data_IF_527878522671
#
_entry.id   IF_527878522671
#
_cell.length_a   1.000
_cell.length_b   1.000
_cell.length_c   1.000
_cell.angle_alpha   90.00
_cell.angle_beta   90.00
_cell.angle_gamma   90.00
#
_symmetry.space_group_name_H-M   'P 1'
#
loop_
_entity.id
_entity.type
_entity.pdbx_description
1 polymer ?
#
# COMPACT_ATOMS: atom_id res chain seq x y z
N UNK A 1 -25.39 -28.70 -13.90
CA UNK A 1 -25.39 -27.79 -12.98
C UNK A 1 -24.54 -28.80 -12.14
N UNK A 2 -22.90 -27.50 -11.65
CA UNK A 2 -22.00 -28.63 -10.94
C UNK A 2 -21.88 -27.83 -9.46
N UNK A 3 -22.04 -29.07 -8.61
CA UNK A 3 -22.19 -28.84 -7.70
C UNK A 3 -21.69 -27.93 -6.30
N UNK A 4 -22.00 -27.21 -5.65
CA UNK A 4 -21.10 -26.26 -4.69
C UNK A 4 -20.21 -27.14 -3.65
N UNK A 5 -19.13 -27.08 -3.85
CA UNK A 5 -17.86 -28.11 -3.36
C UNK A 5 -17.46 -26.99 -1.72
N UNK A 6 -18.48 -27.33 -1.16
CA UNK A 6 -17.58 -26.90 0.51
C UNK A 6 -16.46 -25.91 1.04
N UNK A 7 -16.40 -25.06 0.26
CA UNK A 7 -15.41 -24.06 0.52
C UNK A 7 -15.87 -22.50 0.82
N UNK A 8 -16.14 -21.78 1.72
CA UNK A 8 -16.49 -20.02 0.94
C UNK A 8 -15.01 -19.22 0.50
N UNK A 9 -16.06 -19.40 -1.07
CA UNK A 9 -15.16 -18.24 -1.78
C UNK A 9 -15.25 -16.85 -1.54
N UNK A 10 -14.39 -15.98 -1.21
CA UNK A 10 -14.73 -14.78 -1.30
C UNK A 10 -13.62 -14.07 -2.58
N UNK A 11 -14.39 -12.86 -3.15
CA UNK A 11 -14.32 -12.11 -4.01
C UNK A 11 -13.72 -10.90 -3.97
N UNK A 12 -12.86 -10.32 -3.58
CA UNK A 12 -12.34 -8.99 -3.63
C UNK A 12 -12.13 -8.40 -4.59
N UNK A 13 -13.06 -7.00 -4.84
CA UNK A 13 -12.70 -6.43 -6.29
C UNK A 13 -11.59 -5.15 -5.97
N UNK A 14 -10.94 -5.21 -6.54
CA UNK A 14 -9.37 -3.77 -6.34
C UNK A 14 -8.07 -4.63 -5.24
N UNK A 15 -7.57 -4.74 -6.34
CA UNK A 15 -6.00 -5.40 -5.31
C UNK A 15 -5.19 -4.01 -4.86
N UNK A 16 -5.94 -2.97 -4.19
CA UNK A 16 -4.67 -1.61 -3.47
C UNK A 16 -4.67 -2.40 -2.22
N UNK A 17 -3.66 -1.58 -1.55
CA UNK A 17 -2.81 -2.42 -0.25
C UNK A 17 -4.30 -2.57 0.81
N UNK A 18 -4.97 -1.99 1.19
CA UNK A 18 -6.39 -2.02 1.80
C UNK A 18 -6.87 -3.33 1.55
N UNK A 19 -7.22 -3.58 0.05
CA UNK A 19 -7.58 -4.72 -0.35
C UNK A 19 -6.80 -6.18 0.18
N UNK A 20 -5.49 -5.50 -0.10
CA UNK A 20 -4.55 -7.44 0.28
C UNK A 20 -4.72 -7.36 1.41
N UNK A 21 -4.63 -6.09 2.43
CA UNK A 21 -4.56 -6.57 3.64
C UNK A 21 -5.54 -7.53 4.01
N UNK A 22 -7.00 -7.10 3.74
CA UNK A 22 -7.90 -7.77 4.06
C UNK A 22 -8.18 -8.84 3.12
N UNK A 23 -7.35 -9.77 2.28
CA UNK A 23 -7.67 -10.97 1.86
C UNK A 23 -6.40 -11.61 2.57
N UNK A 24 -5.35 -11.21 2.93
CA UNK A 24 -4.79 -11.68 3.76
C UNK A 24 -5.11 -12.45 5.04
N UNK A 25 -6.10 -11.53 5.68
CA UNK A 25 -6.54 -12.08 6.67
C UNK A 25 -7.51 -13.37 6.95
N UNK A 26 -8.33 -12.56 5.49
CA UNK A 26 -9.38 -13.48 5.15
C UNK A 26 -8.72 -14.79 4.80
N UNK A 27 -7.66 -15.09 4.09
CA UNK A 27 -6.95 -16.14 3.76
C UNK A 27 -6.22 -16.96 4.89
N UNK A 28 -5.78 -15.78 5.90
CA UNK A 28 -5.38 -17.05 7.13
C UNK A 28 -6.73 -17.24 7.57
N UNK A 29 -7.68 -17.02 7.33
CA UNK A 29 -9.17 -17.26 8.54
C UNK A 29 -9.68 -18.84 7.60
N UNK A 30 -8.70 -19.39 7.12
CA UNK A 30 -9.08 -20.71 6.33
C UNK A 30 -9.77 -20.21 4.62
N UNK A 31 -10.07 -18.96 4.65
CA UNK A 31 -11.35 -18.82 3.46
C UNK A 31 -10.39 -18.92 2.11
N UNK A 32 -11.09 -19.33 0.89
CA UNK A 32 -10.88 -18.99 -0.31
C UNK A 32 -10.99 -17.85 -1.12
N UNK A 33 -9.98 -17.25 -1.02
CA UNK A 33 -9.81 -15.64 -1.49
C UNK A 33 -9.67 -15.29 -2.99
N UNK A 34 -10.25 -14.64 -4.10
CA UNK A 34 -9.81 -13.81 -4.94
C UNK A 34 -10.27 -13.00 -4.99
N UNK A 35 -8.68 -12.16 -5.53
CA UNK A 35 -8.45 -10.69 -5.88
C UNK A 35 -8.81 -10.63 -7.78
N UNK A 36 -9.25 -9.49 -7.60
CA UNK A 36 -9.41 -8.62 -9.03
C UNK A 36 -9.18 -7.42 -8.94
N UNK A 37 -7.93 -7.55 -9.98
CA UNK A 37 -7.30 -5.86 -10.06
C UNK A 37 -7.57 -5.90 -11.46
N UNK A 38 -8.05 -4.43 -12.04
CA UNK A 38 -7.81 -3.89 -13.77
C UNK A 38 -6.56 -3.37 -13.76
N UNK A 39 -5.82 -3.25 -13.14
CA UNK A 39 -4.26 -2.75 -13.11
C UNK A 39 -3.10 -3.67 -13.43
N UNK A 40 -2.46 -4.10 -14.32
CA UNK A 40 -1.14 -4.98 -14.32
C UNK A 40 -0.16 -5.59 -13.07
N UNK A 41 -0.53 -4.22 -12.07
CA UNK A 41 0.05 -4.20 -11.08
C UNK A 41 -0.62 -4.16 -9.77
N UNK A 42 -0.49 -4.73 -8.17
CA UNK A 42 -1.38 -4.33 -7.00
C UNK A 42 -0.31 -3.55 -6.41
N UNK A 43 -1.28 -3.31 -5.21
CA UNK A 43 -0.61 -2.28 -4.09
C UNK A 43 -1.09 -0.85 -4.24
N UNK A 44 -2.71 -0.32 -5.59
CA UNK A 44 -3.16 0.54 -5.76
C UNK A 44 -2.26 2.17 -5.18
N UNK A 45 -2.90 2.62 -3.70
CA UNK A 45 -2.06 4.20 -3.46
C UNK A 45 -0.27 3.73 -3.21
N UNK A 46 -0.05 2.70 -2.92
CA UNK A 46 0.91 1.91 -2.25
C UNK A 46 1.81 1.38 -3.34
N UNK A 47 1.65 2.11 -4.31
CA UNK A 47 2.38 1.54 -5.77
C UNK A 47 2.99 2.77 -6.49
N UNK A 48 4.78 2.43 -7.01
CA UNK A 48 5.52 3.49 -7.30
C UNK A 48 5.86 3.82 -8.51
N UNK A 49 5.43 4.86 -8.68
CA UNK A 49 5.10 5.15 -10.39
C UNK A 49 5.93 6.01 -10.89
N UNK A 50 6.86 6.23 -12.16
CA UNK A 50 7.66 7.50 -12.60
C UNK A 50 5.80 8.36 -13.06
N UNK A 51 6.44 9.82 -12.46
CA UNK A 51 5.92 11.09 -12.92
C UNK A 51 6.59 11.85 -13.60
N UNK A 52 7.67 11.69 -13.63
CA UNK A 52 8.15 12.77 -14.60
C UNK A 52 9.84 11.65 -15.19
N UNK A 53 10.79 12.12 -15.74
CA UNK A 53 11.81 10.78 -16.24
C UNK A 53 12.80 11.17 -15.10
N UNK A 54 13.12 9.94 -14.54
CA UNK A 54 14.42 9.37 -14.10
C UNK A 54 13.67 9.88 -12.60
N UNK A 55 12.04 10.37 -11.90
CA UNK A 55 11.41 10.84 -10.77
C UNK A 55 10.61 9.56 -10.37
N UNK A 56 10.19 8.90 -9.49
CA UNK A 56 9.17 8.07 -9.19
C UNK A 56 9.14 8.36 -7.71
N UNK A 57 7.52 7.86 -7.50
CA UNK A 57 6.68 7.92 -6.19
C UNK A 57 5.52 7.41 -6.13
N UNK A 58 4.99 7.06 -5.55
CA UNK A 58 3.49 6.70 -5.20
C UNK A 58 2.78 7.97 -5.84
N UNK A 59 2.15 7.80 -6.45
CA UNK A 59 1.04 9.24 -6.62
C UNK A 59 -0.04 9.92 -5.84
N UNK A 60 -0.06 8.48 -4.74
CA UNK A 60 -1.55 9.28 -3.47
C UNK A 60 -0.83 8.41 -2.24
N UNK A 61 -0.16 7.58 -1.92
CA UNK A 61 0.77 7.36 -0.88
C UNK A 61 1.76 8.04 -0.72
N UNK A 62 2.29 9.01 -0.15
CA UNK A 62 3.76 9.71 0.29
C UNK A 62 4.21 9.76 1.73
N UNK A 63 3.18 9.18 2.73
CA UNK A 63 4.07 8.62 3.84
C UNK A 63 3.18 7.24 4.08
N UNK A 64 3.92 6.83 4.97
CA UNK A 64 3.60 5.30 5.66
C UNK A 64 2.47 5.63 6.90
N UNK A 65 2.80 6.89 7.34
CA UNK A 65 1.84 7.23 8.98
C UNK A 65 0.79 6.47 8.85
N UNK A 66 -0.12 6.46 8.37
CA UNK A 66 -1.59 5.49 8.25
C UNK A 66 -1.73 4.39 8.16
N UNK A 67 -0.27 3.59 8.11
CA UNK A 67 0.34 2.07 8.34
C UNK A 67 -0.19 1.87 9.54
N UNK A 68 -1.01 0.67 9.99
CA UNK A 68 -1.30 0.49 11.25
C UNK A 68 -0.35 -0.14 11.97
N UNK A 69 0.37 -0.31 12.85
CA UNK A 69 1.37 -0.99 13.65
C UNK A 69 1.15 -2.68 13.89
N UNK A 70 -0.22 -2.76 14.25
CA UNK A 70 -0.83 -3.91 14.25
C UNK A 70 -0.97 -4.67 12.88
N UNK A 71 -1.12 -4.28 11.98
CA UNK A 71 -1.20 -4.76 10.28
C UNK A 71 0.41 -5.22 9.91
N UNK A 72 1.45 -4.31 10.34
CA UNK A 72 2.91 -4.82 10.38
C UNK A 72 3.04 -5.85 11.33
N UNK A 73 2.66 -6.11 12.11
CA UNK A 73 2.78 -7.15 13.26
C UNK A 73 2.36 -8.51 12.87
N UNK A 74 0.98 -8.35 12.55
CA UNK A 74 0.26 -9.63 12.38
C UNK A 74 0.43 -10.15 11.13
N UNK A 75 0.94 -9.08 10.16
CA UNK A 75 1.17 -9.81 8.46
C UNK A 75 3.02 -10.32 8.66
N UNK A 76 3.47 -9.92 9.66
CA UNK A 76 4.98 -10.05 9.49
C UNK A 76 5.80 -9.15 8.45
N UNK A 77 5.42 -7.79 8.09
CA UNK A 77 5.77 -7.10 6.98
C UNK A 77 7.06 -6.81 7.01
N UNK A 78 7.98 -7.11 8.21
CA UNK A 78 9.22 -6.40 8.23
C UNK A 78 10.39 -8.09 7.61
N UNK A 79 9.88 -8.93 7.99
CA UNK A 79 10.08 -10.16 7.47
C UNK A 79 10.44 -10.35 5.74
N UNK A 80 9.10 -9.72 5.30
CA UNK A 80 8.71 -9.79 3.93
C UNK A 80 9.51 -8.86 3.62
N UNK A 81 10.61 -7.80 4.16
CA UNK A 81 11.03 -6.73 3.48
C UNK A 81 10.63 -5.18 3.43
N UNK A 82 10.05 -4.50 4.71
CA UNK A 82 9.16 -3.53 4.70
C UNK A 82 10.37 -2.69 5.41
N UNK A 83 10.48 -1.83 5.16
CA UNK A 83 11.33 -1.06 5.64
C UNK A 83 11.06 0.27 5.92
N UNK A 84 10.62 0.98 7.36
CA UNK A 84 10.41 2.24 7.25
C UNK A 84 11.99 3.11 7.24
N UNK A 85 11.54 4.27 6.21
CA UNK A 85 12.54 5.22 6.32
C UNK A 85 11.87 6.64 6.57
N UNK A 86 12.43 7.06 7.85
CA UNK A 86 12.03 8.09 8.67
C UNK A 86 12.77 9.82 7.16
N UNK A 87 11.46 10.18 7.21
CA UNK A 87 12.14 11.47 6.46
C UNK A 87 12.59 12.61 7.72
N UNK A 88 13.71 13.22 7.09
CA UNK A 88 14.59 14.25 7.51
C UNK A 88 14.08 15.15 7.66
N UNK A 89 12.80 15.70 6.88
CA UNK A 89 12.10 17.12 6.45
C UNK A 89 10.92 16.81 6.22
N UNK A 90 9.71 17.21 6.76
CA UNK A 90 8.10 17.13 6.93
C UNK A 90 7.37 17.61 5.63
N UNK A 91 7.64 18.99 5.25
CA UNK A 91 7.25 20.05 3.92
C UNK A 91 8.56 20.43 3.39
N UNK A 92 8.30 20.61 2.10
CA UNK A 92 8.99 21.34 1.62
C UNK A 92 8.13 22.23 0.40
N UNK A 93 7.74 23.24 0.65
CA UNK A 93 7.12 24.06 -0.59
C UNK A 93 8.21 25.49 -1.25
N UNK A 94 8.17 25.12 -1.91
CA UNK A 94 8.64 25.92 -2.99
C UNK A 94 8.17 27.46 -3.57
N UNK A 95 8.46 28.31 -3.32
CA UNK A 95 7.79 30.05 -4.26
C UNK A 95 8.64 29.99 -5.34
N UNK A 96 7.54 31.09 -6.12
CA UNK A 96 7.69 31.42 -7.27
C UNK A 96 9.00 32.29 -7.23
N UNK A 97 9.51 33.18 -6.15
CA UNK A 97 10.60 33.99 -6.42
C UNK A 97 11.79 33.01 -5.95
N UNK A 98 12.02 31.76 -6.03
CA UNK A 98 13.18 30.87 -5.85
C UNK A 98 13.62 30.42 -4.25
N UNK A 99 12.54 31.71 -3.05
CA UNK A 99 12.69 30.77 -1.80
C UNK A 99 11.71 29.87 -1.87
N UNK A 100 11.88 29.34 -0.49
CA UNK A 100 10.85 28.48 0.01
C UNK A 100 10.87 27.81 1.26
N UNK A 101 9.70 27.32 1.62
CA UNK A 101 9.41 26.94 3.34
C UNK A 101 9.74 25.52 3.47
N UNK A 102 10.80 25.20 4.09
CA UNK A 102 10.90 24.22 4.87
C UNK A 102 10.78 23.50 6.12
N UNK A 103 9.86 22.90 6.53
CA UNK A 103 9.15 22.28 7.75
C UNK A 103 9.74 20.99 8.31
N UNK A 104 9.26 20.62 9.57
CA UNK A 104 9.85 19.43 10.10
C UNK A 104 11.24 19.04 10.47
N UNK A 105 11.53 18.97 11.62
CA UNK A 105 12.86 18.47 11.70
C UNK A 105 12.14 16.55 12.48
N UNK A 106 13.19 15.46 12.22
CA UNK A 106 12.70 14.16 13.09
C UNK A 106 13.12 14.69 14.19
#
# INVERSE_FOLDING_TARGET
MAGAGQGRDVLLVGGGHNGLVCATYLARAGLKVSVLERRPVVGGAAVTEEFHPGFRNSVASYTVSLLQPRVIADLDLHAHGLRIVQRKRSNFLPLPDGQYLLTGGG
#
